data_IF_867317939435
#
_entry.id   IF_867317939435
#
_cell.length_a   1.000
_cell.length_b   1.000
_cell.length_c   1.000
_cell.angle_alpha   90.00
_cell.angle_beta   90.00
_cell.angle_gamma   90.00
#
_symmetry.space_group_name_H-M   'P 1'
#
loop_
_entity.id
_entity.type
_entity.pdbx_description
1 polymer ?
#
# COMPACT_ATOMS: atom_id res chain seq x y z
N UNK A 1 22.89 3.77 5.98
CA UNK A 1 21.85 4.50 6.40
C UNK A 1 21.20 5.09 5.25
N UNK A 2 20.30 4.56 4.62
CA UNK A 2 19.01 5.08 3.60
C UNK A 2 17.88 6.05 3.78
N UNK A 3 18.45 7.34 3.13
CA UNK A 3 17.55 8.75 3.40
C UNK A 3 16.13 8.26 3.28
N UNK A 4 15.90 8.79 4.68
CA UNK A 4 14.03 8.66 4.73
C UNK A 4 13.44 8.64 3.23
N UNK A 5 13.53 10.01 3.18
CA UNK A 5 13.23 10.12 1.03
C UNK A 5 13.01 8.77 0.29
N UNK A 6 13.95 8.11 0.62
CA UNK A 6 14.09 7.01 -0.35
C UNK A 6 13.76 5.63 0.16
N UNK A 7 13.32 5.66 1.77
CA UNK A 7 12.26 4.52 2.03
C UNK A 7 10.75 5.06 1.90
N UNK A 8 10.44 5.91 1.82
CA UNK A 8 9.19 6.68 1.44
C UNK A 8 8.79 6.03 0.23
N UNK A 9 9.79 6.92 -1.27
CA UNK A 9 9.77 6.46 -2.30
C UNK A 9 9.61 4.96 -2.34
N UNK A 10 10.06 4.01 -1.85
CA UNK A 10 10.05 2.44 -2.39
C UNK A 10 8.64 1.89 -1.36
N UNK A 11 8.01 2.48 -0.24
CA UNK A 11 7.45 2.14 0.06
C UNK A 11 5.93 2.72 -0.53
N UNK A 12 6.11 3.79 -0.85
CA UNK A 12 5.23 4.25 -2.25
C UNK A 12 4.91 3.28 -3.40
N UNK A 13 5.98 3.11 -4.02
CA UNK A 13 6.43 2.01 -5.01
C UNK A 13 5.51 0.77 -5.02
N UNK A 14 5.84 -0.08 -3.85
CA UNK A 14 5.43 -1.12 -3.43
C UNK A 14 3.78 -1.11 -2.84
N UNK A 15 2.80 -0.02 -2.46
CA UNK A 15 2.31 0.10 -1.80
C UNK A 15 1.33 0.31 -3.53
N UNK A 16 1.78 1.22 -4.40
CA UNK A 16 1.28 1.24 -5.79
C UNK A 16 0.93 -0.39 -6.85
N UNK A 17 2.38 -0.87 -6.31
CA UNK A 17 2.45 -2.50 -6.70
C UNK A 17 1.33 -3.57 -6.46
N UNK A 18 0.74 -3.24 -5.16
CA UNK A 18 -0.18 -3.77 -4.44
C UNK A 18 -1.41 -3.64 -5.18
N UNK A 19 -1.59 -2.38 -5.90
CA UNK A 19 -2.96 -1.89 -6.02
C UNK A 19 -2.99 -2.64 -7.98
N UNK A 20 -2.15 -2.46 -8.27
CA UNK A 20 -2.07 -2.87 -9.50
C UNK A 20 -2.22 -4.20 -9.91
N UNK A 21 -1.91 -5.23 -8.93
CA UNK A 21 -2.05 -6.96 -8.85
C UNK A 21 -3.40 -7.36 -9.28
N UNK A 22 -4.34 -7.04 -8.72
CA UNK A 22 -5.54 -7.36 -8.62
C UNK A 22 -6.17 -6.78 -9.48
N UNK A 23 -6.24 -5.56 -10.24
CA UNK A 23 -6.59 -5.54 -11.86
C UNK A 23 -6.12 -6.81 -12.93
N UNK A 24 -4.78 -6.81 -12.74
CA UNK A 24 -4.41 -7.57 -14.05
C UNK A 24 -4.78 -9.23 -13.59
N UNK A 25 -5.22 -9.35 -12.36
CA UNK A 25 -5.85 -10.98 -12.20
C UNK A 25 -7.02 -10.68 -12.49
N UNK A 26 -7.97 -9.94 -12.22
CA UNK A 26 -9.22 -9.59 -12.45
C UNK A 26 -8.95 -9.92 -14.09
N UNK A 27 -8.67 -8.97 -14.87
CA UNK A 27 -8.54 -9.06 -16.46
C UNK A 27 -8.15 -10.48 -17.36
N UNK A 28 -7.36 -11.29 -16.94
CA UNK A 28 -7.16 -13.01 -16.99
C UNK A 28 -7.72 -13.27 -16.66
N UNK A 29 -8.58 -13.28 -15.57
CA UNK A 29 -9.86 -13.94 -15.05
C UNK A 29 -11.13 -14.16 -16.05
N UNK A 30 -11.65 -12.68 -16.30
CA UNK A 30 -12.14 -12.13 -17.69
C UNK A 30 -12.22 -13.07 -19.20
N UNK A 31 -11.04 -12.89 -19.52
CA UNK A 31 -11.11 -13.21 -20.54
C UNK A 31 -10.65 -15.14 -20.42
N UNK A 32 -10.78 -15.32 -19.55
CA UNK A 32 -10.86 -17.06 -19.53
C UNK A 32 -12.67 -17.69 -19.21
N UNK A 33 -13.54 -16.51 -19.13
CA UNK A 33 -14.99 -16.83 -18.53
C UNK A 33 -15.27 -16.79 -17.38
N UNK A 34 -14.48 -16.69 -16.47
CA UNK A 34 -15.08 -17.15 -15.12
C UNK A 34 -15.30 -16.19 -14.22
N UNK A 35 -16.67 -15.64 -14.60
CA UNK A 35 -17.31 -14.76 -14.17
C UNK A 35 -17.21 -14.88 -12.19
N UNK A 36 -17.67 -15.68 -11.87
CA UNK A 36 -17.79 -15.86 -10.53
C UNK A 36 -16.58 -15.22 -9.85
N UNK A 37 -14.83 -15.94 -10.21
CA UNK A 37 -13.91 -16.01 -9.79
C UNK A 37 -13.83 -14.53 -9.76
N UNK A 38 -14.10 -13.96 -10.85
CA UNK A 38 -13.76 -12.60 -11.18
C UNK A 38 -14.31 -11.52 -10.09
N UNK A 39 -15.70 -11.42 -9.65
CA UNK A 39 -16.12 -10.52 -8.71
C UNK A 39 -15.49 -11.23 -7.63
N UNK A 40 -15.12 -12.26 -7.02
CA UNK A 40 -14.41 -12.42 -5.95
C UNK A 40 -13.28 -11.67 -5.89
N UNK A 41 -12.11 -11.89 -6.54
CA UNK A 41 -11.26 -11.38 -6.91
C UNK A 41 -10.95 -9.89 -6.76
N UNK A 42 -12.24 -8.79 -7.77
CA UNK A 42 -12.38 -7.68 -7.87
C UNK A 42 -13.46 -6.99 -6.57
N UNK A 43 -13.79 -7.99 -6.30
CA UNK A 43 -14.90 -6.94 -4.72
C UNK A 43 -14.44 -7.52 -3.61
N UNK A 44 -13.67 -8.64 -3.27
CA UNK A 44 -13.18 -8.78 -1.93
C UNK A 44 -11.89 -9.26 -1.96
N UNK A 45 -11.07 -9.21 -2.82
CA UNK A 45 -9.39 -9.13 -3.09
C UNK A 45 -9.09 -7.97 -3.29
N UNK A 46 -9.41 -7.11 -4.30
CA UNK A 46 -9.01 -5.71 -4.11
C UNK A 46 -9.54 -5.08 -2.89
N UNK A 47 -10.82 -4.79 -2.64
CA UNK A 47 -10.93 -3.92 -1.84
C UNK A 47 -9.97 -4.41 0.02
N UNK A 48 -10.21 -5.92 0.23
CA UNK A 48 -8.72 -6.15 0.88
C UNK A 48 -7.55 -5.50 1.03
N UNK A 49 -6.82 -5.26 -0.42
CA UNK A 49 -5.70 -5.18 -1.07
C UNK A 49 -5.28 -3.47 -1.11
N UNK A 50 -6.53 -3.05 -1.26
CA UNK A 50 -6.33 -1.57 -1.08
C UNK A 50 -6.13 -1.11 0.28
N UNK A 51 -7.11 -1.79 1.23
CA UNK A 51 -7.06 -1.15 2.73
C UNK A 51 -5.90 -1.74 2.39
N UNK A 52 -4.91 -2.83 2.80
CA UNK A 52 -3.92 -3.32 3.22
C UNK A 52 -2.71 -1.94 2.12
N UNK A 53 -2.64 -1.52 1.79
CA UNK A 53 -2.11 -0.50 0.63
C UNK A 53 -1.78 0.59 1.47
N UNK A 54 -3.28 1.02 1.69
CA UNK A 54 -3.41 2.36 2.66
C UNK A 54 -3.33 2.10 4.05
N UNK A 55 -3.48 1.06 4.81
CA UNK A 55 -2.66 1.40 6.19
C UNK A 55 -1.09 1.28 5.93
N UNK A 56 -0.25 0.52 4.93
CA UNK A 56 0.83 0.40 4.57
C UNK A 56 1.64 1.76 4.32
N UNK A 57 0.88 2.89 3.34
CA UNK A 57 0.95 4.02 3.16
C UNK A 57 1.08 4.97 4.10
N UNK A 58 0.03 4.81 5.01
CA UNK A 58 -0.09 5.53 6.12
C UNK A 58 0.67 5.55 7.44
N UNK A 59 1.15 3.94 7.43
CA UNK A 59 2.00 3.15 8.48
C UNK A 59 3.76 4.23 8.08
N UNK A 60 4.18 3.97 6.75
CA UNK A 60 5.03 4.35 5.79
C UNK A 60 5.09 5.87 6.30
N UNK A 61 4.73 6.74 5.93
CA UNK A 61 4.44 8.56 6.08
C UNK A 61 4.19 8.71 7.87
N UNK A 62 3.73 7.96 8.26
CA UNK A 62 3.89 8.63 10.05
C UNK A 62 5.21 7.95 10.76
N UNK A 63 6.19 7.07 9.78
CA UNK A 63 7.17 6.73 10.01
C UNK A 63 8.21 7.98 9.56
N UNK A 64 8.22 8.21 8.28
CA UNK A 64 8.33 9.51 7.48
C UNK A 64 8.83 10.57 8.54
N UNK A 65 6.91 10.92 8.76
CA UNK A 65 7.51 12.57 9.52
C UNK A 65 7.86 12.06 10.81
N UNK A 66 7.84 11.22 11.66
CA UNK A 66 8.35 11.11 12.82
C UNK A 66 10.24 11.32 12.61
N UNK A 67 10.70 10.73 11.38
CA UNK A 67 12.34 10.46 10.79
C UNK A 67 12.57 12.15 10.70
N UNK A 68 11.71 12.91 9.94
CA UNK A 68 12.22 14.25 9.85
C UNK A 68 11.65 15.44 10.68
N UNK A 69 10.95 15.12 11.53
CA UNK A 69 10.33 15.91 12.64
C UNK A 69 11.12 15.06 13.95
N UNK A 70 11.99 14.87 14.41
CA UNK A 70 11.79 14.66 15.64
C UNK A 70 11.32 15.37 16.64
N UNK A 71 10.46 14.91 16.82
CA UNK A 71 8.77 15.55 18.08
C UNK A 71 10.24 16.15 19.10
N UNK A 72 9.99 17.27 19.01
CA UNK A 72 11.45 17.98 20.29
C UNK A 72 10.63 17.07 21.85
N UNK A 73 11.65 15.85 21.95
CA UNK A 73 11.72 15.33 22.93
C UNK A 73 12.57 16.51 24.33
N UNK A 74 12.56 17.89 23.91
CA UNK A 74 12.92 19.11 25.02
C UNK A 74 11.60 19.07 25.40
N UNK A 75 11.01 18.45 26.36
CA UNK A 75 10.11 18.79 27.51
C UNK A 75 9.61 17.40 28.04
N UNK A 76 10.09 16.84 28.95
CA UNK A 76 10.03 15.69 29.66
C UNK A 76 10.90 16.40 31.14
N UNK A 77 10.64 17.33 31.81
CA UNK A 77 10.78 17.57 33.32
C UNK A 77 10.48 15.92 33.96
#
# INVERSE_FOLDING_TARGET
>A
MIKPILKLMINLFAGFSLFAVPLIVSSFLSDRGIFGEAFVVEFLGATLISSFAILFLAVSLNRFIDEIQPSSSASKN
#
